data_IF_812869616208
#
_entry.id   IF_812869616208
#
_cell.length_a   1.000
_cell.length_b   1.000
_cell.length_c   1.000
_cell.angle_alpha   90.00
_cell.angle_beta   90.00
_cell.angle_gamma   90.00
#
_symmetry.space_group_name_H-M   'P 1'
#
loop_
_entity.id
_entity.type
_entity.pdbx_description
1 polymer ?
#
# COMPACT_ATOMS: atom_id res chain seq x y z
N UNK A 1 6.34 15.34 9.17
CA UNK A 1 4.80 15.73 9.28
C UNK A 1 3.90 14.81 8.59
N UNK A 2 3.06 13.79 8.47
CA UNK A 2 2.01 13.48 7.38
C UNK A 2 1.55 14.49 7.37
N UNK A 3 0.43 14.83 6.16
CA UNK A 3 -0.55 15.48 5.84
C UNK A 3 -1.24 14.44 5.60
N UNK A 4 -2.72 14.78 6.32
CA UNK A 4 -4.09 14.04 5.83
C UNK A 4 -4.46 14.64 3.92
N UNK A 5 -4.36 13.40 3.83
CA UNK A 5 -4.34 13.42 2.20
C UNK A 5 -5.73 13.24 1.33
N UNK A 6 -5.51 14.43 0.59
CA UNK A 6 -7.16 15.20 -0.88
C UNK A 6 -6.57 13.82 -1.88
N UNK A 7 -5.45 13.84 -2.44
CA UNK A 7 -5.24 13.63 -3.86
C UNK A 7 -4.16 11.83 -3.88
N UNK A 8 -4.68 11.34 -4.58
CA UNK A 8 -3.79 9.87 -5.24
C UNK A 8 -2.09 10.17 -4.94
N UNK A 9 -1.95 11.59 -5.27
CA UNK A 9 -0.19 12.05 -5.28
C UNK A 9 -0.39 11.76 -3.92
N UNK A 10 -0.69 12.48 -2.68
CA UNK A 10 -0.37 13.06 -1.72
C UNK A 10 -0.53 11.69 -0.41
N UNK A 11 -1.45 10.70 -1.30
CA UNK A 11 -1.77 8.93 -0.73
C UNK A 11 -0.34 8.35 -0.52
N UNK A 12 0.37 8.55 -1.89
CA UNK A 12 1.66 7.63 -2.65
C UNK A 12 2.47 8.46 -1.74
N UNK A 13 2.80 9.84 -1.54
CA UNK A 13 3.91 10.29 -0.72
C UNK A 13 3.53 10.11 0.55
N UNK A 14 2.47 9.87 1.51
CA UNK A 14 2.27 9.46 2.80
C UNK A 14 2.88 7.74 2.84
N UNK A 15 2.52 6.68 1.97
CA UNK A 15 3.09 5.74 2.08
C UNK A 15 4.27 5.40 1.69
N UNK A 16 5.32 6.33 0.73
CA UNK A 16 6.64 6.72 1.22
C UNK A 16 7.28 7.12 2.43
N UNK A 17 6.59 8.25 2.94
CA UNK A 17 6.94 8.45 4.39
C UNK A 17 6.78 7.28 5.20
N UNK A 18 5.72 6.86 5.74
CA UNK A 18 5.74 5.67 6.18
C UNK A 18 7.13 4.48 6.40
N UNK A 19 7.07 4.11 4.57
CA UNK A 19 8.21 3.46 4.00
C UNK A 19 9.95 3.61 4.78
N UNK A 20 9.97 4.71 4.50
CA UNK A 20 11.00 5.91 4.68
C UNK A 20 11.21 6.09 6.23
N UNK A 21 10.48 6.41 7.40
CA UNK A 21 10.83 6.47 8.32
C UNK A 21 10.04 4.77 9.21
N UNK A 22 9.82 4.21 8.90
CA UNK A 22 9.86 2.84 9.53
C UNK A 22 8.26 2.95 10.41
N UNK A 23 7.41 3.65 10.12
CA UNK A 23 6.51 3.98 11.25
C UNK A 23 5.44 2.50 11.33
N UNK A 24 5.59 1.07 10.53
CA UNK A 24 4.86 0.46 10.38
C UNK A 24 5.48 -0.53 11.65
N UNK A 25 6.39 -0.24 12.27
CA UNK A 25 7.52 -1.09 13.29
C UNK A 25 6.64 -0.09 14.58
N UNK A 26 6.17 0.91 14.53
CA UNK A 26 5.70 1.63 15.72
C UNK A 26 4.45 1.01 16.22
N UNK A 27 3.74 1.31 17.12
CA UNK A 27 2.79 0.54 17.86
C UNK A 27 1.39 2.19 17.85
N UNK A 28 2.12 3.39 17.89
CA UNK A 28 1.33 4.11 17.59
C UNK A 28 1.11 4.52 15.99
N UNK A 29 1.74 4.03 15.43
CA UNK A 29 1.25 3.96 13.62
C UNK A 29 -0.03 3.45 14.19
N UNK A 30 -0.53 2.21 14.30
CA UNK A 30 -1.85 1.32 14.29
C UNK A 30 -3.07 1.89 15.18
N UNK A 31 -3.13 3.14 15.84
CA UNK A 31 -3.86 3.65 16.57
C UNK A 31 -5.03 4.25 15.43
N UNK A 32 -6.05 4.01 15.71
CA UNK A 32 -7.00 4.48 15.05
C UNK A 32 -7.22 5.82 14.67
N UNK A 33 -7.01 6.81 15.21
CA UNK A 33 -6.88 8.05 15.18
C UNK A 33 -5.42 8.43 14.31
N UNK A 34 -4.29 8.01 14.01
CA UNK A 34 -3.58 7.77 13.64
C UNK A 34 -3.75 7.60 11.99
N UNK A 35 -4.19 6.28 11.91
CA UNK A 35 -4.79 5.70 10.57
C UNK A 35 -5.37 6.46 9.56
N UNK A 36 -6.70 7.07 10.53
CA UNK A 36 -7.78 7.82 10.02
C UNK A 36 -6.71 9.64 9.92
N UNK A 37 -6.19 9.80 10.49
CA UNK A 37 -5.38 11.05 10.02
C UNK A 37 -4.20 11.06 8.15
N UNK A 38 -3.45 9.87 8.65
CA UNK A 38 -2.33 9.32 7.60
C UNK A 38 -3.27 9.31 6.29
N UNK A 39 -4.05 8.47 6.49
CA UNK A 39 -5.14 7.72 4.96
C UNK A 39 -6.21 8.75 4.76
N UNK A 40 -6.86 9.83 5.57
CA UNK A 40 -7.70 10.45 5.23
C UNK A 40 -9.08 9.23 5.44
N UNK A 41 -9.08 8.25 6.32
CA UNK A 41 -10.43 6.55 6.47
C UNK A 41 -11.29 7.95 7.42
N UNK A 42 -12.34 7.78 6.92
CA UNK A 42 -13.62 7.82 7.75
C UNK A 42 -13.62 6.55 8.41
N UNK A 43 -13.91 5.27 8.03
CA UNK A 43 -13.07 3.93 8.69
C UNK A 43 -12.31 3.26 8.25
N UNK A 44 -11.92 2.06 10.00
CA UNK A 44 -10.74 1.25 9.86
C UNK A 44 -11.35 0.27 10.54
N UNK A 45 -11.25 -0.69 10.25
CA UNK A 45 -11.13 -2.02 11.51
C UNK A 45 -9.66 -2.20 11.58
N UNK A 46 -9.51 -2.47 12.87
CA UNK A 46 -8.47 -2.59 14.11
C UNK A 46 -8.93 -4.01 14.87
N UNK A 47 -7.91 -5.36 14.33
CA UNK A 47 -7.40 -6.54 15.42
C UNK A 47 -6.84 -6.69 16.20
N UNK A 48 -6.34 -6.30 16.97
CA UNK A 48 -5.21 -6.36 17.56
C UNK A 48 -5.53 -7.73 19.27
N UNK A 49 -4.99 -9.02 18.85
CA UNK A 49 -4.70 -9.76 20.22
C UNK A 49 -4.04 -9.46 21.30
N UNK A 50 -3.58 -8.41 21.27
CA UNK A 50 -2.84 -7.96 22.74
C UNK A 50 -1.94 -8.02 23.21
N UNK A 51 -1.15 -7.86 24.61
CA UNK A 51 -0.11 -8.08 25.28
C UNK A 51 0.59 -9.93 25.40
N UNK A 52 0.21 -10.27 24.45
CA UNK A 52 1.01 -11.48 24.15
C UNK A 52 2.47 -12.02 23.60
N UNK A 53 3.53 -12.56 24.49
CA UNK A 53 4.88 -12.88 23.35
C UNK A 53 4.81 -12.82 22.43
N UNK A 54 3.80 -13.09 21.99
CA UNK A 54 3.02 -13.22 19.97
C UNK A 54 2.18 -11.96 20.07
N UNK A 55 2.46 -10.80 19.66
CA UNK A 55 1.21 -9.83 18.77
C UNK A 55 1.28 -9.75 17.34
N UNK A 56 0.20 -9.86 17.00
CA UNK A 56 -0.79 -9.41 15.88
C UNK A 56 -2.09 -8.49 15.93
N UNK A 57 -1.38 -7.61 15.02
CA UNK A 57 -2.12 -6.49 14.54
C UNK A 57 -2.37 -6.52 13.21
N UNK A 58 -3.76 -6.22 13.10
CA UNK A 58 -4.09 -6.69 11.26
C UNK A 58 -5.51 -5.30 11.37
N UNK A 59 -5.04 -4.57 10.40
CA UNK A 59 -5.77 -3.02 9.94
C UNK A 59 -6.52 -3.75 8.54
N UNK A 60 -7.86 -3.10 8.11
CA UNK A 60 -8.16 -2.96 6.80
C UNK A 60 -9.30 -1.56 6.67
N UNK A 61 -9.19 -1.19 5.80
CA UNK A 61 -9.97 -0.03 5.64
C UNK A 61 -10.39 0.44 4.02
N UNK A 62 -11.01 0.97 3.72
CA UNK A 62 -11.30 1.67 2.59
C UNK A 62 -11.07 3.18 2.61
N UNK A 63 -10.27 3.77 1.25
CA UNK A 63 -9.60 5.26 1.40
C UNK A 63 -11.14 5.73 1.25
N UNK A 64 -11.31 7.09 1.09
CA UNK A 64 -12.49 7.75 0.75
C UNK A 64 -12.96 7.99 -0.51
N UNK A 65 -14.17 8.07 -1.09
CA UNK A 65 -14.19 8.21 -2.44
C UNK A 65 -13.85 9.38 -3.04
N UNK A 66 -13.96 10.40 -2.23
CA UNK A 66 -13.37 12.07 -2.53
C UNK A 66 -11.86 11.62 -3.19
N UNK A 67 -11.34 10.49 -2.66
CA UNK A 67 -9.63 10.86 -3.29
C UNK A 67 -9.89 9.69 -4.52
N UNK A 68 -10.38 8.38 -3.83
CA UNK A 68 -10.75 7.36 -5.13
C UNK A 68 -12.31 6.86 -5.43
N UNK A 69 -12.30 7.04 -6.45
CA UNK A 69 -13.63 6.93 -6.89
C UNK A 69 -14.21 5.71 -7.05
N UNK A 70 -15.26 5.20 -6.28
CA UNK A 70 -15.93 4.18 -6.43
C UNK A 70 -15.63 3.59 -8.18
N UNK A 71 -15.73 2.42 -8.27
CA UNK A 71 -15.68 1.57 -9.31
C UNK A 71 -17.24 0.74 -9.71
N UNK A 72 -17.91 0.81 -10.68
CA UNK A 72 -18.78 -0.25 -11.29
C UNK A 72 -18.81 -1.46 -10.54
N UNK A 73 -19.58 -2.17 -10.00
CA UNK A 73 -19.30 -3.66 -9.10
C UNK A 73 -20.03 -4.47 -10.70
N UNK A 74 -21.33 -3.98 -11.35
CA UNK A 74 -21.16 -4.60 -12.15
C UNK A 74 -21.88 -3.89 -13.67
N UNK A 75 -21.74 -4.33 -14.82
CA UNK A 75 -23.01 -3.43 -15.58
C UNK A 75 -24.32 -3.80 -15.16
N UNK A 76 -24.54 -4.85 -15.26
CA UNK A 76 -26.08 -5.55 -14.73
C UNK A 76 -26.93 -5.27 -12.91
N UNK A 77 -25.72 -4.89 -12.55
CA UNK A 77 -26.31 -4.47 -10.65
C UNK A 77 -25.58 -2.93 -10.78
N UNK A 78 -26.47 -1.97 -10.23
CA UNK A 78 -26.41 -0.47 -9.43
C UNK A 78 -25.74 -0.73 -8.59
N UNK A 79 -24.52 -1.51 -8.37
CA UNK A 79 -24.12 -1.78 -6.91
C UNK A 79 -22.50 -0.91 -7.72
N UNK A 80 -21.69 -0.56 -6.29
CA UNK A 80 -20.65 -0.04 -6.50
C UNK A 80 -19.39 -0.36 -5.52
N UNK A 81 -18.12 -1.01 -5.69
CA UNK A 81 -17.17 -1.36 -5.11
C UNK A 81 -16.27 0.12 -5.04
N UNK A 82 -15.73 0.13 -3.73
CA UNK A 82 -14.44 0.90 -3.28
C UNK A 82 -13.28 1.09 -4.68
N UNK A 83 -12.86 2.28 -4.41
CA UNK A 83 -12.06 2.55 -5.91
C UNK A 83 -10.73 1.85 -5.51
N UNK A 84 -10.47 1.64 -4.09
CA UNK A 84 -8.83 1.46 -3.62
C UNK A 84 -9.17 0.96 -2.00
N UNK A 85 -8.54 -0.54 -1.68
CA UNK A 85 -8.60 -0.83 -0.81
C UNK A 85 -7.07 -0.73 0.08
N UNK A 86 -7.10 -0.66 0.88
CA UNK A 86 -5.80 -0.75 2.69
C UNK A 86 -5.96 -1.66 3.21
N UNK A 87 -5.18 -2.96 3.39
CA UNK A 87 -4.82 -3.98 4.27
C UNK A 87 -3.21 -3.88 4.59
N UNK A 88 -3.31 -4.06 6.07
CA UNK A 88 -1.69 -4.37 6.49
C UNK A 88 -1.85 -4.83 8.30
N UNK A 89 -1.08 -4.81 8.67
CA UNK A 89 -0.27 -5.41 9.50
C UNK A 89 0.98 -5.45 10.71
N UNK A 90 0.88 -5.94 11.35
CA UNK A 90 2.36 -5.81 12.24
C UNK A 90 2.20 -6.98 13.17
N UNK A 91 3.09 -7.96 13.05
CA UNK A 91 3.52 -9.49 13.99
C UNK A 91 4.90 -9.20 14.65
N UNK A 92 4.91 -9.34 16.03
CA UNK A 92 6.08 -9.47 16.48
C UNK A 92 6.10 -10.90 17.42
N UNK A 93 6.79 -11.47 17.01
CA UNK A 93 7.06 -13.20 17.40
C UNK A 93 7.71 -13.15 18.55
N UNK A 94 7.98 -14.29 19.44
CA UNK A 94 8.52 -14.31 20.41
C UNK A 94 10.07 -14.12 20.73
N UNK A 95 10.14 -14.52 19.74
CA UNK A 95 11.87 -14.44 19.54
C UNK A 95 12.26 -13.01 19.51
N UNK A 96 11.31 -11.77 19.56
CA UNK A 96 11.63 -10.05 19.44
C UNK A 96 11.40 -9.79 18.30
N UNK A 97 11.41 -10.81 16.83
CA UNK A 97 11.51 -10.37 15.44
C UNK A 97 10.23 -9.75 14.98
N UNK A 98 10.08 -8.66 14.01
CA UNK A 98 8.90 -8.12 14.56
C UNK A 98 8.78 -8.20 12.68
N UNK A 99 7.51 -8.33 11.76
CA UNK A 99 7.28 -8.40 10.35
C UNK A 99 6.23 -7.19 10.42
N UNK A 100 6.19 -6.59 9.77
CA UNK A 100 5.08 -5.31 9.13
C UNK A 100 4.77 -4.68 7.70
N UNK A 101 3.38 -4.47 7.56
CA UNK A 101 3.42 -4.88 6.13
C UNK A 101 1.64 -3.64 5.54
N UNK A 102 2.17 -3.30 4.12
CA UNK A 102 0.84 -2.87 3.89
C UNK A 102 0.56 -3.16 2.21
N UNK A 103 -0.65 -3.62 1.81
CA UNK A 103 -0.95 -3.99 0.82
C UNK A 103 -1.82 -2.71 0.40
N UNK A 104 -1.78 -1.71 -0.41
CA UNK A 104 -2.54 -1.20 -0.84
C UNK A 104 -3.26 -1.09 -2.22
N UNK A 105 -3.97 -0.91 -2.77
CA UNK A 105 -4.48 -1.12 -4.42
C UNK A 105 -5.24 -0.08 -4.26
N UNK A 106 -5.57 0.27 -5.82
CA UNK A 106 -5.99 1.01 -6.16
C UNK A 106 -6.79 0.53 -7.85
N UNK A 107 -7.81 1.25 -8.25
CA UNK A 107 -8.42 0.22 -9.50
C UNK A 107 -7.92 1.78 -10.94
N UNK A 108 -8.21 3.01 -10.18
CA UNK A 108 -8.11 3.85 -11.10
C UNK A 108 -7.41 5.46 -10.55
N UNK A 109 -6.84 6.06 -11.13
CA UNK A 109 -6.14 7.61 -10.75
C UNK A 109 -5.15 7.95 -9.90
N UNK A 110 -4.19 6.84 -10.00
CA UNK A 110 -3.16 6.76 -9.51
C UNK A 110 -2.08 7.51 -9.97
N UNK A 111 -0.97 7.86 -9.70
CA UNK A 111 0.12 9.08 -10.33
C UNK A 111 0.72 7.99 -11.32
N UNK A 112 0.74 8.64 -12.43
CA UNK A 112 1.66 8.01 -13.29
C UNK A 112 3.31 7.98 -13.01
N UNK A 113 3.64 6.98 -14.05
CA UNK A 113 4.99 6.25 -13.46
C UNK A 113 6.09 7.67 -13.42
N UNK A 114 6.04 9.27 -13.96
CA UNK A 114 7.00 10.09 -13.67
C UNK A 114 7.04 10.64 -12.54
N UNK A 115 5.57 10.41 -12.15
CA UNK A 115 4.88 10.97 -10.93
C UNK A 115 5.52 9.90 -9.72
N UNK A 116 5.54 8.92 -9.61
CA UNK A 116 5.70 7.57 -8.74
C UNK A 116 7.06 7.73 -8.58
N UNK A 117 7.48 7.79 -9.70
CA UNK A 117 9.22 8.02 -9.77
C UNK A 117 9.65 9.36 -9.10
N UNK A 118 9.34 10.36 -8.86
CA UNK A 118 9.28 11.56 -8.41
C UNK A 118 9.03 11.36 -6.93
N UNK A 119 7.94 10.59 -6.45
CA UNK A 119 7.60 10.22 -5.00
C UNK A 119 8.75 9.57 -4.51
N UNK A 120 8.65 8.12 -5.11
CA UNK A 120 9.50 6.83 -4.65
C UNK A 120 11.21 6.87 -5.03
N UNK A 121 11.23 7.59 -5.69
CA UNK A 121 12.81 7.44 -6.24
C UNK A 121 13.46 6.73 -7.25
N UNK A 122 14.80 6.53 -7.87
CA UNK A 122 15.24 6.52 -8.72
C UNK A 122 15.78 5.03 -8.54
N UNK A 123 15.56 4.25 -7.65
CA UNK A 123 16.33 2.85 -6.92
C UNK A 123 15.50 1.59 -7.21
N UNK A 124 14.84 1.58 -7.64
CA UNK A 124 13.81 0.92 -8.19
C UNK A 124 14.26 -0.13 -9.16
N UNK A 125 14.16 -1.56 -9.18
CA UNK A 125 14.49 -2.74 -10.23
C UNK A 125 13.13 -3.32 -10.78
N UNK A 126 12.86 -3.07 -12.03
CA UNK A 126 12.19 -3.43 -12.45
C UNK A 126 11.62 -5.37 -12.56
N UNK A 127 10.72 -6.13 -12.10
CA UNK A 127 10.39 -6.88 -12.27
C UNK A 127 9.81 -7.46 -13.74
N UNK A 128 10.57 -9.01 -13.80
CA UNK A 128 9.63 -10.10 -14.90
C UNK A 128 8.14 -10.11 -14.43
N UNK A 129 7.66 -10.20 -15.64
CA UNK A 129 6.12 -10.37 -14.82
C UNK A 129 6.07 -11.72 -14.81
N UNK A 130 5.53 -12.28 -13.95
CA UNK A 130 5.22 -13.71 -13.23
C UNK A 130 3.87 -13.99 -14.17
N UNK A 131 3.63 -15.05 -14.67
CA UNK A 131 2.33 -15.92 -15.89
C UNK A 131 1.28 -15.57 -14.65
N UNK A 132 0.08 -15.07 -14.63
CA UNK A 132 -0.69 -15.37 -13.69
C UNK A 132 -2.12 -15.75 -14.35
N UNK A 133 -2.36 -17.12 -14.10
CA UNK A 133 -3.31 -17.68 -14.82
C UNK A 133 -4.75 -17.23 -14.99
N UNK A 134 -4.83 -16.12 -13.65
CA UNK A 134 -6.32 -16.32 -13.10
C UNK A 134 -6.45 -14.12 -13.65
N UNK A 135 -5.32 -14.06 -14.17
CA UNK A 135 -5.38 -12.69 -14.49
C UNK A 135 -6.09 -12.44 -16.22
N UNK A 136 -7.36 -11.67 -16.54
CA UNK A 136 -7.25 -11.31 -17.71
C UNK A 136 -5.96 -10.07 -17.73
N UNK A 137 -5.15 -10.70 -18.49
CA UNK A 137 -4.17 -9.67 -19.75
C UNK A 137 -4.92 -8.32 -20.04
N UNK A 138 -4.82 -7.57 -19.74
CA UNK A 138 -5.35 -6.28 -20.19
C UNK A 138 -3.85 -6.25 -21.06
N UNK A 139 -3.70 -5.50 -22.31
CA UNK A 139 -2.31 -5.21 -22.84
C UNK A 139 -2.12 -3.70 -22.55
N UNK A 140 -0.61 -3.45 -22.54
CA UNK A 140 0.02 -2.10 -21.87
C UNK A 140 -0.71 -1.10 -23.10
N UNK A 141 -1.76 0.04 -22.74
CA UNK A 141 -1.70 1.12 -23.38
C UNK A 141 -1.20 2.63 -23.43
N UNK A 142 -0.10 2.52 -22.19
CA UNK A 142 1.00 3.19 -22.34
C UNK A 142 2.45 2.82 -21.70
N UNK A 143 3.53 3.65 -21.90
CA UNK A 143 4.90 3.61 -21.37
C UNK A 143 4.74 2.99 -19.53
N UNK A 144 5.26 1.66 -19.50
CA UNK A 144 4.84 1.11 -18.31
C UNK A 144 4.15 0.61 -17.71
N UNK A 145 3.05 0.51 -18.59
CA UNK A 145 1.54 -0.37 -18.43
C UNK A 145 1.86 -1.76 -17.76
N UNK A 146 1.29 -1.98 -17.05
CA UNK A 146 1.45 -3.28 -16.28
C UNK A 146 2.76 -3.83 -15.48
N UNK A 147 3.86 -2.84 -15.69
CA UNK A 147 5.09 -3.37 -14.81
C UNK A 147 4.83 -3.45 -13.47
N UNK A 148 5.83 -3.64 -13.08
CA UNK A 148 6.35 -4.25 -11.36
C UNK A 148 7.18 -3.74 -10.86
N UNK A 149 7.54 -2.94 -9.67
CA UNK A 149 8.81 -2.59 -9.99
C UNK A 149 9.38 -2.56 -8.32
N UNK A 150 10.10 -2.95 -7.96
CA UNK A 150 10.51 -2.81 -6.36
C UNK A 150 11.90 -2.43 -5.83
N UNK A 151 11.78 -1.81 -4.48
CA UNK A 151 13.13 -1.51 -3.81
C UNK A 151 12.94 -2.25 -2.70
N UNK A 152 14.70 -2.81 -2.70
CA UNK A 152 14.43 -3.92 -1.17
C UNK A 152 15.97 -3.37 -0.59
N UNK A 153 16.20 -2.95 0.73
CA UNK A 153 17.00 -2.86 1.52
C UNK A 153 17.26 -3.47 2.32
N UNK A 154 18.36 -4.23 2.81
CA UNK A 154 18.62 -5.33 3.71
C UNK A 154 20.24 -4.61 4.70
N UNK A 155 20.09 -4.16 5.76
CA UNK A 155 20.75 -3.60 6.50
C UNK A 155 20.96 -4.13 8.21
N UNK A 156 21.99 -4.50 8.59
CA UNK A 156 22.13 -5.10 10.11
C UNK A 156 21.20 -5.52 10.13
N UNK A 157 19.79 -5.79 11.42
CA UNK A 157 18.78 -6.67 11.46
C UNK A 157 17.37 -6.45 10.88
N UNK A 158 17.67 -5.34 9.92
CA UNK A 158 16.44 -4.55 9.29
C UNK A 158 16.03 -5.38 7.57
N UNK A 159 15.43 -5.19 7.16
CA UNK A 159 14.76 -5.89 5.63
C UNK A 159 13.94 -5.17 5.82
N UNK A 160 13.74 -4.08 4.04
CA UNK A 160 13.14 -3.20 4.09
C UNK A 160 12.45 -3.03 3.11
N UNK A 161 11.39 -3.64 2.35
CA UNK A 161 11.14 -3.69 0.63
C UNK A 161 9.78 -3.01 0.07
N UNK A 162 9.47 -2.17 -0.79
CA UNK A 162 8.55 -1.98 -1.24
C UNK A 162 8.24 -2.09 -2.68
N UNK A 163 6.87 -2.55 -3.07
CA UNK A 163 6.89 -2.86 -4.65
C UNK A 163 5.53 -2.21 -4.93
N UNK A 164 5.69 -1.55 -6.14
CA UNK A 164 4.71 -0.56 -6.75
C UNK A 164 4.75 -1.60 -8.23
N UNK A 165 3.49 -1.27 -8.46
CA UNK A 165 2.48 -2.26 -9.27
C UNK A 165 2.00 -1.11 -10.00
N UNK A 166 1.67 -0.74 -11.95
CA UNK A 166 1.06 0.17 -12.57
C UNK A 166 0.87 -0.78 -13.25
N UNK A 167 -1.15 -0.49 -13.89
CA UNK A 167 -2.14 -0.69 -14.58
C UNK A 167 -1.81 -0.78 -15.98
N UNK A 168 -2.51 -1.24 -16.75
CA UNK A 168 -2.57 -0.72 -18.40
C UNK A 168 -2.00 0.37 -19.34
N UNK A 169 -2.56 1.83 -18.04
CA UNK A 169 -2.59 3.03 -18.74
C UNK A 169 -1.16 3.70 -17.73
N UNK A 170 -0.26 2.50 -17.00
CA UNK A 170 1.05 3.04 -16.51
C UNK A 170 0.79 4.27 -15.52
N UNK A 171 -0.83 3.94 -15.02
CA UNK A 171 -0.78 4.62 -13.51
C UNK A 171 -0.41 3.61 -12.18
N UNK A 172 0.17 4.40 -10.99
CA UNK A 172 0.45 3.19 -10.33
C UNK A 172 -1.35 2.83 -9.57
N UNK A 173 -1.14 1.50 -9.59
CA UNK A 173 -2.61 0.44 -8.87
C UNK A 173 -2.32 0.01 -7.78
N UNK A 174 -0.93 -0.31 -7.64
CA UNK A 174 -0.36 -0.99 -6.57
C UNK A 174 0.66 -0.89 -5.19
N UNK A 175 0.55 -0.18 -4.11
CA UNK A 175 1.56 -0.56 -3.13
C UNK A 175 1.93 -1.24 -2.20
N UNK A 176 2.78 -2.35 -1.84
CA UNK A 176 3.25 -3.49 -1.22
C UNK A 176 4.45 -2.45 -0.25
N UNK A 177 3.82 -2.40 0.80
CA UNK A 177 5.35 -2.38 1.98
C UNK A 177 5.54 -3.65 2.80
N UNK A 178 6.46 -3.95 3.00
CA UNK A 178 7.02 -4.93 3.93
C UNK A 178 8.34 -4.68 4.74
N UNK A 179 8.03 -4.41 5.43
CA UNK A 179 9.38 -4.16 6.88
C UNK A 179 9.33 -5.61 7.44
N UNK A 180 10.83 -5.35 8.27
CA UNK A 180 11.22 -6.91 9.30
C UNK A 180 12.62 -6.65 9.61
N UNK A 181 12.43 -6.58 11.32
CA UNK A 181 13.17 -6.19 12.06
C UNK A 181 13.80 -7.54 12.50
N UNK A 182 14.72 -7.97 13.04
CA UNK A 182 15.04 -8.65 14.19
C UNK A 182 16.04 -8.52 15.11
#
# INVERSE_FOLDING_TARGET
>A
MISRPKTPIEFARNLKFIFDHDLLLQDEFYTEANLKDVFNLEEVSIVDNGDKLERDIFIAANPPSSIFPRIKASEMFDGSLPGAVFVGGKKNNESGSIIAGINFGMSEGGPNFDETRSIFGNNFIRLQPEPNPHRIFIPATAPHGNETWRYEFIGGSKKSMITLGFNAAGELSGVNVKLSQN
#
